data_IF_008337947730
#
_entry.id   IF_008337947730
#
_cell.length_a   1.000
_cell.length_b   1.000
_cell.length_c   1.000
_cell.angle_alpha   90.00
_cell.angle_beta   90.00
_cell.angle_gamma   90.00
#
_symmetry.space_group_name_H-M   'P 1'
#
loop_
_entity.id
_entity.type
_entity.pdbx_description
1 polymer ?
#
# COMPACT_ATOMS: atom_id res chain seq x y z
N UNK A 1 10.01 42.29 -18.92
CA UNK A 1 10.31 42.15 -17.60
C UNK A 1 9.19 41.04 -16.73
N UNK A 2 8.02 41.47 -16.71
CA UNK A 2 7.22 40.95 -15.88
C UNK A 2 6.66 39.17 -16.04
N UNK A 3 6.55 39.18 -17.46
CA UNK A 3 6.38 37.85 -18.36
C UNK A 3 7.75 37.04 -18.13
N UNK A 4 9.04 37.38 -18.35
CA UNK A 4 10.44 36.94 -18.19
C UNK A 4 10.54 36.91 -17.06
N UNK A 5 10.50 37.00 -15.83
CA UNK A 5 10.80 37.05 -14.55
C UNK A 5 9.62 35.14 -14.46
N UNK A 6 8.73 35.54 -14.61
CA UNK A 6 7.91 34.47 -14.46
C UNK A 6 8.44 33.15 -15.77
N UNK A 7 8.43 33.35 -16.68
CA UNK A 7 9.29 31.99 -17.44
C UNK A 7 10.08 31.52 -17.16
N UNK A 8 11.24 32.84 -16.57
CA UNK A 8 12.54 31.89 -15.62
C UNK A 8 11.98 31.05 -14.66
N UNK A 9 11.63 31.49 -13.70
CA UNK A 9 11.15 30.72 -12.58
C UNK A 9 10.17 29.76 -12.71
N UNK A 10 9.54 29.28 -14.07
CA UNK A 10 8.80 28.44 -14.46
C UNK A 10 10.24 27.42 -14.78
N UNK A 11 10.68 27.83 -15.47
CA UNK A 11 11.88 26.61 -16.16
C UNK A 11 12.77 26.67 -15.07
N UNK A 12 13.47 27.22 -14.16
CA UNK A 12 13.99 26.91 -13.02
C UNK A 12 13.26 25.91 -12.42
N UNK A 13 11.61 26.24 -12.10
CA UNK A 13 11.28 24.59 -11.64
C UNK A 13 11.14 23.70 -11.96
N UNK A 14 10.76 23.53 -13.39
CA UNK A 14 10.90 22.17 -14.60
C UNK A 14 12.26 21.46 -14.44
N UNK A 15 12.92 22.57 -14.28
CA UNK A 15 14.82 21.69 -14.54
C UNK A 15 15.11 21.04 -13.09
N UNK A 16 14.50 22.03 -12.33
CA UNK A 16 14.63 21.28 -10.72
C UNK A 16 13.75 19.91 -10.62
N UNK A 17 12.52 20.19 -11.08
CA UNK A 17 11.74 18.69 -11.42
C UNK A 17 12.17 17.18 -11.73
N UNK A 18 13.04 17.40 -13.35
CA UNK A 18 13.67 17.05 -14.32
C UNK A 18 14.93 16.60 -13.23
N UNK A 19 15.59 17.32 -12.54
CA UNK A 19 16.67 17.04 -11.80
C UNK A 19 16.14 15.39 -10.52
N UNK A 20 15.18 15.88 -9.88
CA UNK A 20 15.29 15.26 -9.12
C UNK A 20 14.11 13.78 -9.31
N UNK A 21 13.68 13.58 -10.49
CA UNK A 21 13.15 12.40 -10.83
C UNK A 21 14.35 12.00 -11.44
N UNK A 22 15.53 12.54 -12.09
CA UNK A 22 16.32 11.86 -12.38
C UNK A 22 17.19 11.16 -11.51
N UNK A 23 17.23 11.69 -10.14
CA UNK A 23 17.88 11.39 -9.26
C UNK A 23 17.12 10.31 -8.53
N UNK A 24 16.15 10.21 -8.38
CA UNK A 24 14.86 9.29 -7.85
C UNK A 24 15.45 8.07 -8.75
N UNK A 25 15.46 8.40 -10.04
CA UNK A 25 15.46 6.82 -10.79
C UNK A 25 17.21 6.51 -11.01
N UNK A 26 17.84 7.10 -10.87
CA UNK A 26 19.18 6.70 -10.11
C UNK A 26 19.24 5.78 -8.67
N UNK A 27 18.56 6.23 -7.81
CA UNK A 27 18.13 5.16 -6.26
C UNK A 27 17.34 4.15 -7.29
N UNK A 28 15.94 4.35 -7.72
CA UNK A 28 15.24 3.12 -7.87
C UNK A 28 15.78 2.29 -9.01
N UNK A 29 16.70 2.68 -9.57
CA UNK A 29 16.79 1.88 -10.48
C UNK A 29 17.85 0.57 -10.22
N UNK A 30 18.87 0.82 -9.88
CA UNK A 30 20.17 -0.01 -9.08
C UNK A 30 19.02 -0.83 -7.84
N UNK A 31 18.36 -0.66 -6.99
CA UNK A 31 17.58 -1.18 -5.92
C UNK A 31 16.37 -1.94 -7.15
N UNK A 32 16.34 -1.76 -7.41
CA UNK A 32 15.33 -2.81 -8.72
C UNK A 32 16.10 -3.97 -8.96
N UNK A 33 17.01 -3.61 -9.74
CA UNK A 33 17.62 -4.68 -10.38
C UNK A 33 18.15 -5.64 -9.55
N UNK A 34 18.92 -4.79 -8.13
CA UNK A 34 20.24 -6.09 -7.83
C UNK A 34 19.10 -6.85 -6.50
N UNK A 35 18.22 -5.54 -5.84
CA UNK A 35 17.65 -6.54 -4.82
C UNK A 35 16.11 -7.20 -5.00
N UNK A 36 15.54 -7.44 -3.86
CA UNK A 36 14.51 -8.53 -4.20
C UNK A 36 14.66 -9.88 -3.12
N UNK A 37 13.20 -9.29 -2.29
CA UNK A 37 12.90 -10.01 -0.71
C UNK A 37 12.42 -11.62 -1.13
N UNK A 38 13.41 -12.26 -0.72
CA UNK A 38 13.45 -13.80 -0.77
C UNK A 38 11.89 -14.56 -0.69
N UNK A 39 10.64 -14.11 0.08
CA UNK A 39 9.91 -14.67 -0.37
C UNK A 39 8.85 -13.99 -1.37
N UNK A 40 9.01 -13.17 -1.84
CA UNK A 40 7.77 -12.49 -2.81
C UNK A 40 8.61 -12.00 -4.57
N UNK A 41 10.31 -12.26 -4.54
CA UNK A 41 10.44 -12.46 -5.36
C UNK A 41 10.09 -14.00 -5.77
N UNK A 42 10.15 -14.91 -5.42
CA UNK A 42 9.81 -16.75 -5.78
C UNK A 42 8.14 -16.64 -6.17
N UNK A 43 7.46 -15.89 -5.26
CA UNK A 43 5.93 -15.91 -5.77
C UNK A 43 6.22 -15.08 -7.44
N UNK A 44 6.57 -13.38 -7.26
CA UNK A 44 6.20 -12.71 -8.07
C UNK A 44 6.58 -13.69 -9.57
N UNK A 45 8.04 -13.99 -9.80
CA UNK A 45 8.69 -14.60 -10.96
C UNK A 45 7.89 -16.21 -11.20
N UNK A 46 7.35 -16.57 -9.75
CA UNK A 46 6.88 -18.15 -10.39
C UNK A 46 5.34 -17.70 -10.84
N UNK A 47 5.00 -16.52 -10.37
CA UNK A 47 3.03 -16.24 -10.86
C UNK A 47 3.31 -15.96 -12.44
N UNK A 48 4.33 -15.26 -12.73
CA UNK A 48 4.65 -14.73 -13.98
C UNK A 48 4.93 -15.67 -14.84
N UNK A 49 5.68 -16.56 -14.75
CA UNK A 49 5.97 -18.36 -15.35
C UNK A 49 4.35 -18.64 -15.71
N UNK A 50 3.43 -19.12 -14.54
CA UNK A 50 2.29 -19.94 -14.53
C UNK A 50 1.47 -19.10 -15.00
N UNK A 51 1.41 -17.77 -14.86
CA UNK A 51 0.06 -17.03 -15.58
C UNK A 51 0.24 -17.51 -17.43
N UNK A 52 1.83 -17.21 -18.01
CA UNK A 52 2.27 -17.27 -18.86
C UNK A 52 1.80 -18.89 -19.98
N UNK A 53 1.79 -20.02 -18.69
CA UNK A 53 1.91 -21.16 -19.53
C UNK A 53 0.25 -21.30 -19.41
N UNK A 54 -0.75 -20.91 -19.13
CA UNK A 54 -2.09 -20.66 -18.77
C UNK A 54 -2.38 -22.05 -17.03
N UNK A 55 -1.07 -21.78 -16.46
CA UNK A 55 -1.53 -22.67 -15.34
C UNK A 55 -2.09 -21.51 -14.10
N UNK A 56 -2.71 -22.17 -13.16
CA UNK A 56 -3.23 -21.57 -12.09
C UNK A 56 -2.08 -20.94 -11.31
N UNK A 57 -1.78 -19.60 -11.23
CA UNK A 57 -1.16 -18.89 -10.51
C UNK A 57 -1.21 -19.10 -8.55
N UNK A 58 -2.83 -19.48 -8.11
CA UNK A 58 -2.75 -19.89 -6.66
C UNK A 58 -2.19 -21.11 -6.60
N UNK A 59 -1.57 -22.00 -7.29
CA UNK A 59 -1.49 -23.54 -6.85
C UNK A 59 -0.04 -23.62 -6.47
N UNK A 60 1.10 -24.56 -5.07
CA UNK A 60 1.91 -24.17 -4.88
C UNK A 60 2.57 -25.20 -6.41
N UNK A 61 3.67 -24.41 -5.70
CA UNK A 61 4.71 -24.81 -7.60
C UNK A 61 6.05 -25.06 -7.23
N UNK A 62 6.63 -26.02 -8.00
CA UNK A 62 8.45 -25.66 -7.69
C UNK A 62 9.22 -25.34 -9.12
N UNK A 63 9.88 -24.06 -8.40
CA UNK A 63 10.72 -23.68 -9.34
C UNK A 63 12.16 -23.73 -9.64
N UNK A 64 12.48 -24.42 -8.97
CA UNK A 64 14.05 -24.88 -8.68
C UNK A 64 14.66 -25.45 -10.76
N UNK A 65 14.01 -25.72 -11.35
CA UNK A 65 14.07 -26.64 -12.57
C UNK A 65 13.60 -25.50 -13.87
N UNK A 66 13.22 -24.54 -13.46
CA UNK A 66 12.96 -23.46 -14.43
C UNK A 66 13.74 -22.27 -14.22
N UNK A 67 14.04 -21.64 -13.02
CA UNK A 67 14.97 -20.88 -12.84
C UNK A 67 16.53 -21.02 -12.15
N UNK A 68 16.83 -22.30 -12.27
CA UNK A 68 17.72 -23.25 -12.00
C UNK A 68 18.80 -21.99 -11.02
N UNK A 69 18.43 -21.51 -10.10
CA UNK A 69 18.95 -20.56 -9.11
C UNK A 69 18.61 -21.03 -7.26
N UNK A 70 19.23 -21.35 -6.74
CA UNK A 70 19.11 -21.28 -5.17
C UNK A 70 18.56 -21.02 -4.63
N UNK A 71 17.53 -19.92 -4.67
CA UNK A 71 16.10 -19.23 -4.20
C UNK A 71 15.06 -19.60 -4.04
N UNK A 72 14.84 -20.40 -5.38
CA UNK A 72 13.71 -21.13 -5.88
C UNK A 72 13.66 -22.47 -5.55
N UNK A 73 14.80 -23.25 -4.89
CA UNK A 73 14.59 -24.58 -4.44
C UNK A 73 13.45 -24.90 -3.53
N UNK A 74 12.82 -25.53 -3.12
CA UNK A 74 11.79 -25.61 -2.34
C UNK A 74 10.42 -25.41 -3.27
N UNK A 75 9.70 -25.35 -2.47
CA UNK A 75 7.92 -25.41 -2.75
C UNK A 75 7.93 -24.17 -2.46
N UNK A 76 7.37 -23.18 -3.77
CA UNK A 76 6.88 -21.83 -3.55
C UNK A 76 5.27 -21.69 -3.62
N UNK A 77 4.85 -20.87 -2.95
CA UNK A 77 3.25 -20.47 -2.80
C UNK A 77 2.81 -19.98 -3.63
N UNK A 78 1.51 -20.23 -3.81
CA UNK A 78 0.54 -19.34 -5.34
C UNK A 78 0.27 -17.91 -4.39
N UNK A 79 0.08 -17.03 -5.27
CA UNK A 79 0.05 -16.06 -4.99
C UNK A 79 -1.32 -15.14 -4.11
N UNK A 80 -0.95 -14.13 -3.29
CA UNK A 80 -2.10 -14.18 -2.37
C UNK A 80 -2.79 -12.61 -2.66
N UNK A 81 -2.68 -12.48 -4.06
CA UNK A 81 -3.35 -10.83 -4.59
C UNK A 81 -4.69 -11.39 -5.80
N UNK A 82 -5.31 -10.44 -5.88
CA UNK A 82 -6.21 -11.00 -6.94
C UNK A 82 -5.65 -10.90 -8.51
N UNK A 83 -6.44 -11.41 -9.14
CA UNK A 83 -6.22 -12.02 -10.67
C UNK A 83 -5.03 -10.67 -11.46
N UNK A 84 -6.01 -9.60 -11.40
CA UNK A 84 -4.57 -8.40 -11.97
C UNK A 84 -3.39 -8.34 -11.96
N UNK A 85 -2.60 -8.32 -10.44
CA UNK A 85 -1.30 -8.55 -10.63
C UNK A 85 -0.74 -9.06 -11.32
N UNK A 86 -1.27 -10.67 -11.10
CA UNK A 86 -1.05 -12.25 -11.70
C UNK A 86 -1.10 -11.90 -13.49
N UNK A 87 -1.74 -11.39 -14.03
CA UNK A 87 -2.02 -10.63 -15.12
C UNK A 87 -1.14 -10.33 -15.40
N UNK A 88 -0.60 -9.58 -14.83
CA UNK A 88 0.48 -8.46 -15.36
C UNK A 88 1.68 -9.39 -15.44
N UNK A 89 1.83 -9.59 -14.06
CA UNK A 89 3.37 -10.97 -13.94
C UNK A 89 3.52 -12.15 -15.21
N UNK A 90 2.52 -12.33 -15.77
CA UNK A 90 2.58 -12.85 -17.03
C UNK A 90 2.55 -12.05 -17.77
N UNK A 91 1.93 -11.25 -18.48
CA UNK A 91 2.95 -10.22 -19.49
C UNK A 91 4.35 -9.70 -19.02
N UNK A 92 4.70 -9.17 -17.91
CA UNK A 92 6.03 -9.34 -17.85
C UNK A 92 6.65 -10.60 -17.91
N UNK A 93 6.39 -11.43 -17.81
CA UNK A 93 7.69 -12.95 -18.55
C UNK A 93 7.52 -13.02 -19.04
N UNK A 94 6.70 -13.03 -20.21
CA UNK A 94 6.49 -13.21 -21.63
C UNK A 94 7.31 -11.89 -22.44
N UNK A 95 6.99 -10.70 -22.09
CA UNK A 95 8.32 -9.44 -22.42
C UNK A 95 9.66 -9.49 -21.81
N UNK A 96 9.91 -10.50 -20.74
CA UNK A 96 11.00 -10.45 -20.36
C UNK A 96 11.96 -11.85 -20.50
N UNK A 97 11.71 -13.15 -19.33
CA UNK A 97 12.70 -13.62 -19.39
C UNK A 97 11.97 -14.70 -20.40
N UNK A 98 11.25 -14.47 -21.02
CA UNK A 98 10.63 -16.02 -21.84
C UNK A 98 11.64 -15.38 -23.23
N UNK A 99 12.30 -14.13 -23.54
CA UNK A 99 12.75 -13.68 -24.82
C UNK A 99 14.50 -13.86 -23.98
N UNK A 100 14.94 -13.08 -23.06
CA UNK A 100 16.04 -13.43 -22.16
C UNK A 100 16.04 -13.89 -20.68
N UNK A 101 16.78 -15.40 -20.25
CA UNK A 101 16.54 -16.07 -19.13
C UNK A 101 17.34 -15.24 -18.48
N UNK A 102 17.34 -14.06 -18.25
CA UNK A 102 18.13 -13.61 -17.03
C UNK A 102 17.29 -13.48 -15.42
N UNK A 103 17.40 -13.86 -14.40
CA UNK A 103 16.96 -13.32 -13.43
C UNK A 103 16.84 -11.92 -12.65
N UNK A 104 17.99 -11.47 -12.88
CA UNK A 104 18.35 -10.01 -12.43
C UNK A 104 17.34 -9.21 -13.65
N UNK A 105 17.32 -8.79 -14.87
CA UNK A 105 16.99 -8.42 -15.63
C UNK A 105 14.93 -9.22 -15.63
N UNK A 106 14.11 -10.13 -15.11
CA UNK A 106 13.06 -10.47 -14.88
C UNK A 106 12.73 -9.95 -13.38
N UNK A 107 13.49 -9.62 -12.49
CA UNK A 107 13.50 -8.83 -11.73
C UNK A 107 13.09 -7.82 -11.37
N UNK A 108 14.05 -6.75 -12.57
CA UNK A 108 13.97 -5.52 -13.01
C UNK A 108 12.87 -5.03 -13.62
N UNK A 109 12.00 -5.70 -14.30
CA UNK A 109 10.78 -6.09 -15.36
C UNK A 109 10.08 -5.79 -14.39
N UNK A 110 9.84 -6.67 -13.44
CA UNK A 110 8.87 -7.04 -12.23
C UNK A 110 8.74 -5.55 -11.54
N UNK A 111 9.66 -5.16 -11.41
CA UNK A 111 9.88 -3.24 -10.81
C UNK A 111 9.33 -2.31 -11.64
N UNK A 112 9.80 -2.43 -12.75
CA UNK A 112 9.34 -1.46 -13.88
C UNK A 112 8.29 -0.91 -13.37
N UNK A 113 6.84 -1.10 -13.40
CA UNK A 113 5.66 -0.38 -13.12
C UNK A 113 5.07 -0.04 -11.72
N UNK A 114 6.12 -0.88 -10.99
CA UNK A 114 6.03 -0.18 -9.71
C UNK A 114 6.94 0.85 -9.45
N UNK A 115 7.89 1.13 -10.23
CA UNK A 115 8.77 2.57 -10.18
C UNK A 115 7.58 3.43 -10.75
N UNK A 116 7.22 3.07 -11.59
CA UNK A 116 6.52 4.25 -12.48
C UNK A 116 4.76 4.44 -11.45
N UNK A 117 4.66 3.43 -10.87
CA UNK A 117 3.41 3.85 -9.98
C UNK A 117 4.42 4.90 -8.61
N UNK A 118 5.22 4.90 -8.26
CA UNK A 118 5.86 5.83 -7.32
C UNK A 118 5.97 7.04 -7.76
N UNK A 119 6.57 7.07 -8.76
CA UNK A 119 6.90 8.66 -10.15
C UNK A 119 5.20 9.28 -9.74
N UNK A 120 4.33 8.23 -10.33
CA UNK A 120 3.02 8.79 -11.02
C UNK A 120 2.32 8.78 -9.36
N UNK A 121 2.24 8.58 -8.53
CA UNK A 121 1.90 8.72 -6.88
C UNK A 121 2.16 9.98 -6.94
N UNK A 122 3.80 10.35 -6.45
CA UNK A 122 4.15 11.46 -6.13
C UNK A 122 3.44 13.01 -7.00
N UNK A 123 3.17 12.48 -8.46
CA UNK A 123 2.43 13.36 -9.39
C UNK A 123 1.48 13.62 -8.48
N UNK A 124 0.33 12.93 -8.15
CA UNK A 124 -1.08 12.21 -8.16
C UNK A 124 -1.37 13.29 -6.92
N UNK A 125 -0.23 13.25 -5.56
CA UNK A 125 -0.55 13.65 -4.60
C UNK A 125 -0.22 15.28 -5.07
N UNK A 126 0.93 15.65 -5.58
CA UNK A 126 0.96 17.06 -5.85
C UNK A 126 0.36 17.87 -6.43
N UNK A 127 -0.76 16.92 -7.66
CA UNK A 127 -1.92 17.48 -7.93
C UNK A 127 -2.89 17.76 -7.40
N UNK A 128 -2.92 16.84 -6.82
CA UNK A 128 -4.33 16.84 -5.44
C UNK A 128 -4.30 18.36 -4.53
N UNK A 129 -2.57 18.37 -4.08
CA UNK A 129 -2.38 19.26 -3.45
C UNK A 129 -3.05 20.72 -3.86
N UNK A 130 -2.34 20.82 -5.27
CA UNK A 130 -2.45 21.96 -5.68
C UNK A 130 -3.57 22.20 -6.22
N UNK A 131 -4.29 21.15 -7.16
CA UNK A 131 -5.44 22.04 -7.82
C UNK A 131 -6.98 21.48 -7.34
N UNK A 132 -6.88 20.44 -5.85
CA UNK A 132 -8.35 20.05 -5.72
C UNK A 132 -8.31 20.98 -3.91
N UNK A 133 -6.55 20.77 -3.36
CA UNK A 133 -6.71 21.64 -1.89
C UNK A 133 -6.38 23.23 -2.15
N UNK A 134 -5.63 23.80 -3.14
CA UNK A 134 -5.22 24.77 -3.68
C UNK A 134 -4.22 24.91 -2.54
N UNK A 135 -3.66 23.91 -2.12
CA UNK A 135 -1.70 24.30 -1.34
C UNK A 135 -1.30 25.04 -2.45
N UNK A 136 -0.20 26.11 -1.72
CA UNK A 136 1.10 26.56 -1.99
C UNK A 136 1.60 25.64 -2.76
N UNK A 137 2.60 25.91 -3.88
CA UNK A 137 3.48 24.97 -5.24
C UNK A 137 4.92 24.84 -4.32
N UNK A 138 5.17 25.55 -3.52
CA UNK A 138 6.64 25.04 -2.56
C UNK A 138 5.77 24.03 -1.56
N UNK A 139 4.77 23.86 -1.07
CA UNK A 139 4.45 22.39 -0.06
C UNK A 139 4.05 21.44 -0.93
N UNK A 140 3.38 22.13 -1.72
CA UNK A 140 3.23 20.51 -2.72
C UNK A 140 4.30 20.08 -3.27
N UNK A 141 5.19 20.95 -3.79
CA UNK A 141 6.55 20.09 -4.37
C UNK A 141 7.13 19.76 -3.21
N UNK A 142 7.28 19.61 -1.89
CA UNK A 142 7.93 19.13 -1.07
C UNK A 142 7.25 17.93 -0.28
N UNK A 143 6.09 17.97 -0.89
CA UNK A 143 5.03 17.11 -0.61
C UNK A 143 5.74 15.70 -1.57
N UNK A 144 5.61 16.05 -2.97
CA UNK A 144 6.38 15.32 -3.56
C UNK A 144 7.76 15.11 -3.84
N UNK A 145 8.80 15.50 -3.18
CA UNK A 145 9.58 15.19 -2.84
C UNK A 145 9.91 14.34 -2.03
N UNK A 146 9.05 14.45 -0.74
CA UNK A 146 9.20 13.32 0.34
C UNK A 146 8.49 11.73 0.19
N UNK A 147 7.53 11.74 -1.17
CA UNK A 147 7.06 10.44 -1.88
C UNK A 147 8.72 10.10 -2.71
N UNK A 148 9.01 10.56 -3.40
CA UNK A 148 10.06 10.07 -4.42
C UNK A 148 11.26 9.54 -3.38
N UNK A 149 11.77 10.49 -2.62
CA UNK A 149 12.21 9.83 -1.64
C UNK A 149 12.10 9.50 0.12
N UNK A 150 11.22 9.06 0.20
CA UNK A 150 10.81 7.96 1.18
C UNK A 150 11.95 7.16 1.42
N UNK A 151 12.27 6.80 2.63
CA UNK A 151 13.53 5.85 2.74
C UNK A 151 12.40 4.31 2.67
N UNK A 152 11.53 4.75 3.19
CA UNK A 152 10.18 3.09 3.32
C UNK A 152 9.90 3.07 1.97
N UNK A 153 9.38 3.76 1.25
CA UNK A 153 8.81 3.79 -0.04
C UNK A 153 10.01 2.90 -0.56
N UNK A 154 10.92 3.54 -0.90
CA UNK A 154 12.14 2.88 -2.00
C UNK A 154 12.39 1.43 -1.57
N UNK A 155 12.28 1.44 -0.60
CA UNK A 155 12.76 -0.12 0.53
C UNK A 155 11.64 -1.06 -0.10
N UNK A 156 10.39 -0.48 0.46
CA UNK A 156 9.39 -1.79 0.21
C UNK A 156 8.75 -1.86 -1.22
N UNK A 157 9.24 -0.83 -1.91
CA UNK A 157 8.49 -0.98 -3.43
C UNK A 157 9.81 -1.41 -4.34
N UNK A 158 11.14 -0.16 -4.51
CA UNK A 158 11.80 -0.81 -5.54
C UNK A 158 12.69 -1.74 -5.35
N UNK A 159 12.97 -1.81 -3.89
CA UNK A 159 14.15 -2.53 -3.61
C UNK A 159 13.31 -3.81 -3.32
N UNK A 160 12.01 -3.94 -2.55
CA UNK A 160 11.45 -5.10 -2.48
C UNK A 160 10.66 -5.85 -3.31
N UNK A 161 9.51 -4.80 -4.54
CA UNK A 161 9.21 -5.33 -5.13
C UNK A 161 7.32 -5.38 -5.07
N UNK A 162 7.02 -4.92 -3.83
CA UNK A 162 5.61 -4.28 -3.79
C UNK A 162 4.64 -3.73 -4.55
N UNK A 163 3.91 -3.11 -4.82
CA UNK A 163 2.80 -2.96 -5.71
C UNK A 163 1.64 -2.04 -4.76
N UNK A 164 1.82 -1.82 -3.52
CA UNK A 164 1.07 -0.98 -3.06
C UNK A 164 0.95 1.09 -2.99
N UNK A 165 2.57 0.83 -3.27
CA UNK A 165 2.27 2.15 -4.29
C UNK A 165 1.79 3.14 -5.35
N UNK A 166 1.26 1.28 -5.92
CA UNK A 166 0.56 1.55 -7.34
C UNK A 166 -0.95 1.65 -6.92
N UNK A 167 -1.43 0.84 -5.91
CA UNK A 167 -2.72 0.84 -4.86
C UNK A 167 -2.75 2.32 -4.69
N UNK A 168 -2.43 2.78 -4.13
CA UNK A 168 -2.53 4.05 -3.13
C UNK A 168 -2.31 5.20 -4.32
N UNK A 169 -1.61 5.13 -5.49
CA UNK A 169 -2.09 6.14 -6.90
C UNK A 169 -3.37 6.16 -7.56
N UNK A 170 -3.94 4.66 -7.63
CA UNK A 170 -4.95 4.53 -7.94
C UNK A 170 -6.10 4.84 -7.05
N UNK A 171 -5.82 4.82 -5.40
CA UNK A 171 -7.22 5.24 -4.86
C UNK A 171 -7.05 6.73 -4.61
N UNK A 172 -5.30 7.48 -4.67
CA UNK A 172 -5.30 9.01 -4.87
C UNK A 172 -6.34 9.44 -6.25
N UNK A 173 -5.76 8.94 -7.42
CA UNK A 173 -6.68 9.33 -7.97
C UNK A 173 -8.61 9.02 -8.58
N UNK A 174 -8.59 8.00 -7.80
CA UNK A 174 -10.06 8.05 -7.80
C UNK A 174 -10.41 8.84 -6.83
N UNK A 175 -10.08 9.65 -5.78
CA UNK A 175 -10.79 10.65 -5.11
C UNK A 175 -10.42 11.71 -5.86
N UNK A 176 -9.49 12.18 -6.45
CA UNK A 176 -9.50 12.74 -7.73
C UNK A 176 -10.41 13.27 -8.57
N UNK A 177 -10.57 12.21 -9.26
CA UNK A 177 -11.83 12.07 -10.19
C UNK A 177 -13.17 12.21 -9.26
N UNK A 178 -13.68 11.74 -8.43
CA UNK A 178 -14.40 11.68 -7.30
C UNK A 178 -14.77 13.14 -6.73
N UNK A 179 -13.68 13.97 -6.73
CA UNK A 179 -14.28 15.34 -6.50
C UNK A 179 -14.41 16.41 -7.79
N UNK A 180 -14.32 15.74 -8.70
CA UNK A 180 -14.61 16.88 -10.31
C UNK A 180 -16.01 15.64 -10.57
N UNK A 181 -16.42 15.43 -9.87
CA UNK A 181 -17.76 14.54 -9.92
C UNK A 181 -18.14 13.80 -11.18
N UNK A 182 -16.58 13.36 -11.38
CA UNK A 182 -16.54 11.86 -12.90
C UNK A 182 -16.45 10.76 -11.63
N UNK A 183 -17.70 10.39 -11.15
CA UNK A 183 -18.11 9.15 -10.19
C UNK A 183 -18.07 7.91 -10.79
N UNK A 184 -18.31 7.41 -12.15
CA UNK A 184 -17.65 6.37 -12.79
C UNK A 184 -16.37 5.86 -12.60
N UNK A 185 -15.57 6.87 -13.11
CA UNK A 185 -13.62 6.95 -13.24
C UNK A 185 -13.29 6.83 -12.06
N UNK A 186 -14.30 7.19 -11.34
CA UNK A 186 -13.66 7.14 -9.66
C UNK A 186 -13.83 5.70 -9.00
N UNK A 187 -15.42 5.14 -9.29
CA UNK A 187 -15.62 3.78 -8.79
C UNK A 187 -14.51 3.06 -9.46
N UNK A 188 -14.60 2.88 -10.61
CA UNK A 188 -13.08 1.73 -11.63
C UNK A 188 -12.21 1.91 -11.36
N UNK A 189 -11.76 2.68 -10.92
CA UNK A 189 -9.92 3.18 -9.98
C UNK A 189 -10.10 2.56 -8.75
N UNK A 190 -10.75 2.50 -8.12
CA UNK A 190 -10.93 2.43 -6.69
C UNK A 190 -10.94 0.65 -6.75
N UNK A 191 -11.97 0.18 -7.43
CA UNK A 191 -12.48 -1.34 -7.72
C UNK A 191 -11.17 -1.95 -8.19
N UNK A 192 -10.35 -1.05 -9.09
CA UNK A 192 -8.94 -1.64 -9.66
C UNK A 192 -8.03 -1.88 -8.49
N UNK A 193 -7.86 -0.69 -7.88
CA UNK A 193 -7.19 -0.74 -6.54
C UNK A 193 -7.26 -1.46 -5.41
N UNK A 194 -8.63 -1.72 -5.71
CA UNK A 194 -9.41 -3.58 -4.41
C UNK A 194 -8.64 -4.50 -5.17
N UNK A 195 -9.00 -4.62 -6.34
CA UNK A 195 -8.81 -5.93 -6.95
C UNK A 195 -7.35 -5.92 -7.27
N UNK A 196 -6.36 -5.14 -7.40
CA UNK A 196 -5.05 -5.20 -7.51
C UNK A 196 -4.34 -5.89 -5.98
N UNK A 197 -5.00 -5.47 -4.52
CA UNK A 197 -4.65 -5.48 -3.35
C UNK A 197 -5.75 -5.17 -2.00
N UNK A 198 -6.53 -5.74 -1.81
CA UNK A 198 -7.97 -6.00 -0.48
C UNK A 198 -7.60 -4.80 0.06
N UNK A 199 -6.29 -4.79 0.15
CA UNK A 199 -5.76 -3.57 1.55
C UNK A 199 -6.54 -2.54 1.65
N UNK A 200 -7.02 -1.59 0.25
CA UNK A 200 -7.82 -0.74 -0.23
C UNK A 200 -9.22 -0.85 0.25
N UNK A 201 -9.84 -2.01 0.50
CA UNK A 201 -11.24 -2.20 0.82
C UNK A 201 -11.77 -1.39 1.50
N UNK A 202 -11.01 -1.04 2.49
CA UNK A 202 -11.69 -0.01 4.19
C UNK A 202 -12.43 1.09 3.60
N UNK A 203 -11.50 1.94 2.00
CA UNK A 203 -11.88 3.26 1.79
C UNK A 203 -13.32 3.15 0.77
N UNK A 204 -13.79 1.85 0.46
CA UNK A 204 -15.19 1.51 -0.43
C UNK A 204 -16.11 2.61 0.26
N UNK A 205 -16.76 2.42 1.80
CA UNK A 205 -17.61 3.31 2.14
C UNK A 205 -17.08 4.46 1.72
N UNK A 206 -16.26 5.23 2.05
CA UNK A 206 -16.06 6.79 1.89
C UNK A 206 -16.66 7.29 0.80
N UNK A 207 -16.22 6.65 -0.37
CA UNK A 207 -16.92 7.85 -2.00
C UNK A 207 -18.56 7.04 -1.96
N UNK A 208 -19.14 6.22 -1.38
CA UNK A 208 -20.46 5.87 -1.33
C UNK A 208 -21.23 6.78 -0.55
N UNK A 209 -20.51 7.14 1.24
CA UNK A 209 -21.41 7.98 1.54
C UNK A 209 -21.40 9.58 1.39
N UNK A 210 -20.19 9.87 0.59
CA UNK A 210 -19.71 11.11 -0.31
C UNK A 210 -20.89 11.16 -1.64
N UNK A 211 -21.05 10.26 -2.24
CA UNK A 211 -21.89 9.96 -3.13
C UNK A 211 -23.87 10.36 -2.64
N UNK A 212 -23.67 9.50 -2.04
CA UNK A 212 -25.55 9.70 -1.46
C UNK A 212 -25.87 10.84 -1.05
N UNK A 213 -25.01 11.74 -0.23
CA UNK A 213 -25.40 13.27 -0.02
C UNK A 213 -25.95 13.80 -0.97
N UNK A 214 -25.08 13.42 -2.12
CA UNK A 214 -25.82 14.24 -3.43
C UNK A 214 -26.59 14.24 -4.37
N UNK A 215 -27.01 12.15 -4.31
CA UNK A 215 -28.04 11.70 -5.37
C UNK A 215 -27.88 10.41 -4.67
N UNK A 216 -29.20 9.64 -4.33
CA UNK A 216 -29.48 8.21 -3.88
C UNK A 216 -28.83 7.67 -5.19
N UNK A 217 -29.01 7.86 -6.68
CA UNK A 217 -29.01 7.84 -7.56
C UNK A 217 -27.56 7.81 -8.06
N UNK A 218 -26.57 8.75 -7.66
CA UNK A 218 -25.43 8.72 -7.90
C UNK A 218 -24.42 7.67 -7.02
N UNK A 219 -25.38 7.37 -5.74
CA UNK A 219 -24.65 6.45 -4.78
C UNK A 219 -25.08 4.83 -5.59
N UNK A 220 -25.80 4.61 -6.03
CA UNK A 220 -26.27 3.48 -6.82
C UNK A 220 -25.56 3.46 -8.27
N UNK A 221 -25.63 3.84 -8.72
CA UNK A 221 -24.68 4.48 -9.84
C UNK A 221 -22.98 3.86 -9.42
N UNK A 222 -22.69 4.66 -8.16
CA UNK A 222 -20.83 4.22 -7.84
C UNK A 222 -21.09 2.85 -7.59
N UNK A 223 -21.97 2.36 -6.47
CA UNK A 223 -21.78 0.99 -5.95
C UNK A 223 -22.26 -0.28 -7.44
N UNK A 224 -23.14 0.20 -8.10
CA UNK A 224 -23.40 -0.90 -9.15
C UNK A 224 -21.77 -0.70 -9.88
N UNK A 225 -21.59 0.40 -10.18
CA UNK A 225 -19.62 0.43 -11.18
C UNK A 225 -18.48 -0.05 -10.30
N UNK A 226 -18.61 -0.25 -8.84
CA UNK A 226 -17.61 -0.61 -8.21
C UNK A 226 -17.91 -1.74 -8.20
N UNK A 227 -19.10 -2.83 -8.06
CA UNK A 227 -19.35 -3.84 -7.46
C UNK A 227 -19.04 -4.79 -8.73
N UNK A 228 -19.90 -4.07 -10.04
CA UNK A 228 -19.44 -4.73 -11.51
C UNK A 228 -17.41 -4.95 -11.78
N UNK A 229 -17.18 -3.77 -11.88
CA UNK A 229 -15.96 -3.70 -11.76
C UNK A 229 -15.05 -4.96 -10.40
N UNK A 230 -15.17 -4.81 -9.54
CA UNK A 230 -14.33 -5.87 -8.49
C UNK A 230 -14.76 -7.25 -9.75
N UNK A 231 -16.21 -7.74 -9.70
CA UNK A 231 -16.84 -9.03 -10.46
C UNK A 231 -15.81 -8.93 -11.31
N UNK A 232 -15.70 -8.13 -12.38
CA UNK A 232 -15.02 -8.46 -13.74
C UNK A 232 -13.56 -8.44 -13.58
N UNK A 233 -13.04 -7.72 -12.42
CA UNK A 233 -11.41 -7.75 -12.75
C UNK A 233 -11.01 -8.98 -11.86
N UNK A 234 -11.78 -10.19 -11.25
CA UNK A 234 -11.30 -10.86 -9.81
C UNK A 234 -11.96 -12.16 -10.43
N UNK A 235 -13.18 -12.54 -10.46
CA UNK A 235 -13.78 -13.48 -11.36
C UNK A 235 -13.34 -13.96 -12.24
N UNK A 236 -13.80 -12.84 -13.77
CA UNK A 236 -13.64 -13.02 -15.19
C UNK A 236 -12.72 -13.81 -15.28
N UNK A 237 -11.19 -13.61 -14.94
CA UNK A 237 -10.04 -14.13 -15.18
C UNK A 237 -10.32 -15.74 -15.44
N UNK A 238 -10.66 -16.08 -13.81
CA UNK A 238 -10.66 -17.82 -13.26
C UNK A 238 -11.63 -18.18 -14.77
N UNK A 239 -12.64 -17.97 -15.02
CA UNK A 239 -13.52 -18.25 -16.33
C UNK A 239 -12.67 -19.01 -17.47
N UNK A 240 -11.87 -17.50 -17.87
CA UNK A 240 -11.24 -16.90 -19.34
C UNK A 240 -10.02 -18.00 -18.95
N UNK A 241 -9.23 -18.75 -18.03
CA UNK A 241 -8.02 -18.81 -17.97
C UNK A 241 -8.39 -20.72 -17.20
N UNK A 242 -9.57 -21.34 -17.05
CA UNK A 242 -9.91 -22.31 -16.44
C UNK A 242 -8.96 -22.53 -15.13
N UNK A 243 -8.89 -21.04 -14.47
CA UNK A 243 -8.40 -21.15 -12.86
C UNK A 243 -9.03 -22.01 -11.95
N UNK A 244 -8.76 -22.71 -11.14
CA UNK A 244 -9.42 -23.23 -9.76
C UNK A 244 -9.72 -22.50 -8.84
N UNK A 245 -11.33 -21.74 -8.85
CA UNK A 245 -10.81 -20.80 -7.40
C UNK A 245 -10.91 -21.87 -6.12
N UNK A 246 -11.39 -22.54 -5.87
CA UNK A 246 -11.25 -23.56 -4.86
C UNK A 246 -10.72 -23.76 -3.48
N UNK A 247 -9.00 -23.02 -4.31
CA UNK A 247 -7.89 -22.95 -3.12
C UNK A 247 -8.43 -21.50 -2.30
N UNK A 248 -9.08 -20.42 -3.29
CA UNK A 248 -8.85 -19.50 -2.53
C UNK A 248 -10.52 -19.66 -1.55
N UNK A 249 -11.27 -20.29 -2.08
CA UNK A 249 -12.73 -20.37 -1.40
C UNK A 249 -12.58 -21.17 0.03
N UNK A 250 -11.20 -22.09 -0.06
CA UNK A 250 -10.48 -23.44 1.07
C UNK A 250 -10.09 -21.94 1.69
N UNK A 251 -9.19 -21.12 1.75
CA UNK A 251 -8.47 -20.96 2.44
C UNK A 251 -8.79 -18.65 2.38
N UNK A 252 -9.61 -18.38 2.47
CA UNK A 252 -10.13 -17.01 2.61
C UNK A 252 -10.15 -16.20 3.07
N UNK A 253 -9.95 -16.75 4.75
CA UNK A 253 -9.74 -16.12 5.44
C UNK A 253 -8.22 -16.27 6.04
N UNK A 254 -7.31 -16.76 5.39
CA UNK A 254 -5.85 -17.40 5.54
C UNK A 254 -5.22 -15.77 6.69
N UNK A 255 -5.67 -14.42 6.16
CA UNK A 255 -4.72 -13.60 6.49
C UNK A 255 -5.49 -13.36 7.77
N UNK A 256 -6.77 -13.71 8.40
CA UNK A 256 -7.56 -13.36 9.47
C UNK A 256 -7.12 -14.31 10.75
N UNK A 257 -6.64 -15.44 10.24
CA UNK A 257 -6.39 -16.93 10.87
C UNK A 257 -3.93 -16.58 11.41
N UNK A 258 -3.53 -15.21 10.94
CA UNK A 258 -2.40 -15.10 11.08
C UNK A 258 -2.60 -13.92 11.87
N UNK A 259 -1.60 -13.59 12.94
CA UNK A 259 -1.05 -12.80 14.11
C UNK A 259 0.84 -12.67 13.68
N UNK A 260 0.62 -11.29 13.26
CA UNK A 260 2.02 -11.06 13.67
C UNK A 260 2.75 -9.25 12.70
N UNK A 261 3.88 -9.50 12.20
CA UNK A 261 3.75 -8.31 11.27
C UNK A 261 3.69 -6.83 12.56
N UNK A 262 3.39 -5.77 11.65
CA UNK A 262 3.49 -4.51 12.28
C UNK A 262 2.07 -4.42 13.33
N UNK A 263 1.67 -5.68 13.91
CA UNK A 263 0.34 -5.53 14.31
C UNK A 263 0.36 -5.51 16.50
N UNK A 264 -0.84 -5.05 16.39
CA UNK A 264 -0.67 -5.41 18.44
C UNK A 264 -0.15 -7.08 18.28
N UNK A 265 -1.24 -7.86 17.62
CA UNK A 265 -0.90 -9.14 17.44
C UNK A 265 0.25 -9.80 17.52
N UNK A 266 1.28 -9.18 17.40
CA UNK A 266 2.63 -9.41 17.22
C UNK A 266 2.90 -9.67 18.99
N UNK A 267 2.33 -9.70 19.52
CA UNK A 267 2.84 -10.36 21.34
C UNK A 267 2.37 -12.04 20.75
N UNK A 268 1.73 -12.49 20.35
CA UNK A 268 1.58 -13.65 20.05
C UNK A 268 2.76 -14.37 19.59
N UNK A 269 3.56 -14.00 18.44
CA UNK A 269 4.76 -14.95 18.51
C UNK A 269 5.60 -14.61 19.49
N UNK A 270 5.83 -13.46 20.33
CA UNK A 270 7.29 -13.18 21.45
C UNK A 270 6.50 -14.05 22.50
N UNK A 271 5.27 -14.52 22.55
CA UNK A 271 4.91 -15.03 23.92
C UNK A 271 4.39 -16.83 23.62
N UNK A 272 4.12 -16.86 22.45
CA UNK A 272 3.66 -18.30 21.90
C UNK A 272 5.02 -19.30 21.29
N UNK A 273 5.53 -18.28 20.84
CA UNK A 273 6.36 -19.01 19.60
C UNK A 273 5.69 -18.94 18.37
N UNK A 274 4.49 -18.78 18.06
CA UNK A 274 3.20 -18.91 17.20
C UNK A 274 2.64 -17.81 16.42
N UNK A 275 2.20 -17.92 14.92
CA UNK A 275 2.28 -16.82 14.03
C UNK A 275 0.74 -17.13 13.31
N UNK A 276 0.22 -18.25 14.56
CA UNK A 276 -1.04 -18.27 14.27
C UNK A 276 -2.13 -17.91 15.37
N UNK A 277 -3.49 -17.30 15.22
CA UNK A 277 -4.48 -17.03 16.39
C UNK A 277 -4.76 -18.37 16.57
N UNK A 278 -5.32 -18.82 17.65
CA UNK A 278 -5.57 -20.07 18.50
C UNK A 278 -7.12 -19.73 18.22
N UNK A 279 -7.26 -21.56 17.79
CA UNK A 279 -8.66 -21.33 17.04
C UNK A 279 -9.75 -20.96 17.89
N UNK A 280 -9.23 -20.85 19.29
CA UNK A 280 -10.21 -20.32 20.60
C UNK A 280 -10.53 -18.48 20.60
N UNK A 281 -9.50 -18.19 19.90
CA UNK A 281 -9.50 -16.86 19.29
C UNK A 281 -9.32 -16.43 18.15
N UNK A 282 -10.34 -17.45 17.37
CA UNK A 282 -10.43 -17.10 15.95
C UNK A 282 -10.95 -15.69 15.19
N UNK A 283 -12.07 -15.39 16.11
CA UNK A 283 -12.48 -14.27 15.80
C UNK A 283 -11.81 -12.64 15.79
N UNK A 284 -10.69 -12.69 17.03
CA UNK A 284 -9.64 -11.75 17.12
C UNK A 284 -9.26 -11.42 15.59
N UNK A 285 -9.04 -12.22 14.72
CA UNK A 285 -8.81 -12.01 13.31
C UNK A 285 -9.73 -10.85 12.28
N UNK A 286 -10.89 -10.38 12.83
CA UNK A 286 -11.74 -10.20 12.59
C UNK A 286 -12.30 -8.61 13.01
N UNK A 287 -11.32 -8.43 14.29
CA UNK A 287 -11.50 -7.07 15.29
C UNK A 287 -11.42 -5.81 14.56
N UNK A 288 -10.84 -5.78 13.23
CA UNK A 288 -10.60 -4.76 12.11
C UNK A 288 -11.82 -4.17 11.56
N UNK A 289 -13.21 -5.56 11.63
CA UNK A 289 -14.10 -5.10 10.86
C UNK A 289 -15.16 -4.59 11.75
N UNK A 290 -15.43 -4.82 12.93
CA UNK A 290 -16.08 -3.82 13.77
C UNK A 290 -15.73 -2.30 14.21
N UNK A 291 -13.73 -2.50 14.59
CA UNK A 291 -13.27 -1.02 14.56
C UNK A 291 -13.43 0.10 13.30
N UNK A 292 -13.45 -0.78 11.89
CA UNK A 292 -13.44 -0.18 10.64
C UNK A 292 -15.26 0.80 10.72
N UNK A 293 -15.93 -0.22 11.28
CA UNK A 293 -17.22 0.22 11.30
C UNK A 293 -17.67 1.28 12.67
N UNK A 294 -17.13 1.39 13.29
CA UNK A 294 -16.90 2.15 14.23
C UNK A 294 -16.37 3.50 13.98
N UNK A 295 -15.11 3.20 12.95
CA UNK A 295 -14.14 4.10 12.82
C UNK A 295 -15.30 5.23 11.75
N UNK A 296 -15.83 4.59 10.80
CA UNK A 296 -16.94 5.51 10.23
C UNK A 296 -18.32 6.01 10.41
N UNK A 297 -18.47 5.38 12.03
CA UNK A 297 -19.65 5.81 13.09
C UNK A 297 -19.04 7.28 13.78
N UNK A 298 -17.65 7.32 14.27
CA UNK A 298 -17.31 7.99 15.29
C UNK A 298 -16.85 9.67 14.21
N UNK A 299 -15.79 8.87 12.72
CA UNK A 299 -15.57 9.99 11.76
C UNK A 299 -16.84 10.74 11.17
N UNK A 300 -18.21 10.06 11.31
CA UNK A 300 -18.98 10.58 11.19
C UNK A 300 -18.91 11.18 9.93
N UNK A 301 -18.36 11.08 8.66
CA UNK A 301 -17.98 11.92 8.06
C UNK A 301 -18.47 12.50 7.10
N UNK A 302 -17.78 13.84 7.25
CA UNK A 302 -18.50 15.28 6.82
C UNK A 302 -17.63 15.48 5.93
N UNK A 303 -18.08 14.45 4.84
CA UNK A 303 -17.32 14.40 3.52
C UNK A 303 -17.12 16.09 2.39
N UNK A 304 -17.58 16.97 3.28
CA UNK A 304 -17.98 18.27 2.44
C UNK A 304 -16.89 18.92 1.65
N UNK A 305 -15.67 18.74 1.89
CA UNK A 305 -14.25 18.58 1.15
C UNK A 305 -13.40 17.64 0.51
N UNK A 306 -12.58 18.01 0.01
CA UNK A 306 -11.35 16.76 -0.32
C UNK A 306 -10.62 16.76 0.32
N UNK A 307 -10.26 17.65 1.41
CA UNK A 307 -9.48 17.62 2.63
C UNK A 307 -9.94 16.56 3.96
N UNK A 308 -11.27 17.05 4.06
CA UNK A 308 -12.23 15.78 4.88
C UNK A 308 -12.12 14.60 4.39
N UNK A 309 -12.28 13.97 3.04
CA UNK A 309 -11.79 13.07 2.65
C UNK A 309 -10.68 12.36 2.60
N UNK A 310 -9.16 12.98 2.73
CA UNK A 310 -8.27 12.86 2.77
C UNK A 310 -8.06 12.24 3.93
N UNK A 311 -8.42 13.17 5.26
CA UNK A 311 -8.10 12.94 6.59
C UNK A 311 -9.07 12.11 7.05
N UNK A 312 -10.40 11.86 6.42
CA UNK A 312 -11.16 10.54 6.60
C UNK A 312 -10.31 9.45 6.02
N UNK A 313 -9.84 9.16 4.78
CA UNK A 313 -9.35 8.03 4.09
C UNK A 313 -7.91 7.69 5.32
N UNK A 314 -7.18 8.57 5.88
CA UNK A 314 -6.13 8.50 6.47
C UNK A 314 -6.48 7.75 8.07
N UNK A 315 -7.48 8.12 8.40
CA UNK A 315 -7.87 7.45 9.60
C UNK A 315 -8.38 6.30 9.83
N UNK A 316 -9.07 5.85 8.11
CA UNK A 316 -9.79 4.41 8.11
C UNK A 316 -8.63 3.79 7.66
N UNK A 317 -7.86 4.08 7.01
CA UNK A 317 -6.71 2.92 6.30
C UNK A 317 -5.87 3.04 7.95
N UNK A 318 -5.84 3.81 8.66
CA UNK A 318 -5.10 3.62 10.41
C UNK A 318 -5.56 2.50 11.01
N UNK A 319 -6.91 2.90 11.32
CA UNK A 319 -7.77 2.15 12.17
C UNK A 319 -7.44 0.30 11.68
N UNK A 320 -7.85 0.29 10.08
CA UNK A 320 -7.65 -1.01 10.10
C UNK A 320 -6.39 -1.32 10.09
N UNK A 321 -5.06 -0.67 9.78
CA UNK A 321 -3.98 -1.13 9.85
C UNK A 321 -3.74 -1.34 11.64
N UNK A 322 -4.28 -0.27 12.34
CA UNK A 322 -3.95 -1.04 13.81
C UNK A 322 -4.55 -1.97 14.26
N UNK A 323 -5.81 -2.74 13.85
CA UNK A 323 -6.53 -3.69 14.38
C UNK A 323 -6.70 -4.99 14.05
N UNK A 324 -6.22 -4.82 12.43
CA UNK A 324 -5.53 -6.28 11.66
C UNK A 324 -4.80 -6.87 12.79
N UNK A 325 -4.99 -8.43 12.70
CA UNK A 325 -4.25 -9.48 13.42
C UNK A 325 -3.04 -9.75 12.68
N UNK A 326 -2.49 -9.18 11.13
CA UNK A 326 -1.51 -9.66 10.49
C UNK A 326 -1.56 -8.29 9.61
N UNK A 327 0.02 -7.22 9.64
CA UNK A 327 0.05 -6.51 8.63
C UNK A 327 1.45 -6.59 8.32
N UNK A 328 1.25 -6.61 7.11
CA UNK A 328 2.88 -6.51 6.66
C UNK A 328 3.28 -5.02 6.18
N UNK A 329 4.31 -5.30 6.49
CA UNK A 329 4.98 -3.61 6.21
C UNK A 329 4.77 -3.36 4.83
N UNK A 330 5.11 -4.07 3.78
CA UNK A 330 4.78 -2.84 2.66
C UNK A 330 3.31 -2.10 2.53
N UNK A 331 2.17 -3.01 3.33
CA UNK A 331 0.85 -1.77 3.48
C UNK A 331 1.09 -0.52 3.94
N UNK A 332 1.46 -0.22 4.10
CA UNK A 332 2.31 1.36 4.69
C UNK A 332 2.56 2.43 3.61
N UNK A 333 2.78 1.66 2.41
CA UNK A 333 2.96 2.79 1.24
C UNK A 333 1.71 3.10 0.63
N UNK A 334 0.06 2.30 1.49
CA UNK A 334 -1.22 2.97 0.70
C UNK A 334 -1.21 4.09 2.03
N UNK A 335 -0.53 4.03 3.29
CA UNK A 335 -0.84 5.36 4.00
C UNK A 335 -0.11 6.28 4.05
N UNK A 336 1.37 6.16 3.63
CA UNK A 336 2.29 7.24 3.50
C UNK A 336 1.95 8.54 2.72
N UNK A 337 0.95 8.30 1.46
CA UNK A 337 0.83 9.82 0.95
C UNK A 337 -0.49 10.18 1.10
N UNK A 338 -1.34 9.29 2.20
CA UNK A 338 -2.02 10.37 3.05
C UNK A 338 -1.10 11.06 3.94
N UNK A 339 -0.49 10.44 4.95
CA UNK A 339 0.19 11.11 5.88
C UNK A 339 1.20 12.30 5.35
N UNK A 340 1.77 12.18 4.25
CA UNK A 340 2.20 13.22 3.95
C UNK A 340 1.63 14.28 3.54
N UNK A 341 0.27 14.19 2.89
CA UNK A 341 -1.04 15.09 2.62
C UNK A 341 -1.46 15.95 3.88
N UNK A 342 -2.13 15.29 5.00
CA UNK A 342 -2.54 15.79 6.15
C UNK A 342 -1.37 16.02 6.82
N UNK A 343 -0.18 15.82 6.55
CA UNK A 343 0.92 17.07 7.03
C UNK A 343 1.36 18.01 6.45
N UNK A 344 1.26 18.10 5.21
CA UNK A 344 1.42 19.56 4.29
C UNK A 344 -0.26 20.43 4.32
N UNK A 345 -1.12 19.73 4.91
CA UNK A 345 -2.53 20.80 5.72
C UNK A 345 -2.58 20.55 7.07
N UNK A 346 -1.14 21.02 7.59
CA UNK A 346 -0.89 21.43 8.98
C UNK A 346 -1.97 20.31 9.98
N UNK A 347 -2.54 19.52 9.95
CA UNK A 347 -3.26 18.21 10.99
C UNK A 347 -2.33 17.71 11.47
N UNK A 348 -0.87 17.17 11.01
CA UNK A 348 -0.08 16.32 11.91
C UNK A 348 1.27 17.42 11.77
N UNK A 349 2.27 17.13 12.91
CA UNK A 349 3.65 17.37 12.67
C UNK A 349 4.77 16.59 11.96
N UNK A 350 5.57 17.41 11.22
CA UNK A 350 6.93 16.62 10.73
C UNK A 350 6.95 15.31 11.62
N UNK A 351 7.51 15.83 13.16
CA UNK A 351 8.02 14.29 13.93
C UNK A 351 7.10 13.34 13.66
N UNK A 352 5.89 13.41 13.76
CA UNK A 352 4.82 12.55 14.09
C UNK A 352 4.44 11.60 11.95
N UNK A 353 4.68 12.17 11.21
CA UNK A 353 4.65 11.75 9.89
C UNK A 353 6.34 10.97 10.19
N UNK A 354 7.78 11.55 10.33
CA UNK A 354 8.96 10.99 10.43
C UNK A 354 8.35 9.51 11.03
N UNK A 355 8.10 9.67 12.30
CA UNK A 355 7.81 8.49 13.17
C UNK A 355 6.95 7.28 12.18
N UNK A 356 5.54 7.96 11.86
CA UNK A 356 4.86 6.93 11.27
C UNK A 356 5.23 6.14 9.93
N UNK A 357 6.67 6.50 9.37
CA UNK A 357 7.50 5.50 8.59
C UNK A 357 8.53 5.31 8.96
N UNK A 358 9.71 5.76 9.97
CA UNK A 358 10.73 5.41 10.48
C UNK A 358 10.44 4.25 11.66
N UNK A 359 9.65 3.93 12.04
CA UNK A 359 9.13 2.90 13.37
C UNK A 359 8.80 1.75 12.50
N UNK A 360 7.85 1.85 11.44
CA UNK A 360 7.68 0.49 10.82
C UNK A 360 9.58 0.40 9.90
N UNK A 361 9.98 0.81 9.48
CA UNK A 361 11.26 0.96 8.90
C UNK A 361 12.12 0.02 9.86
N UNK A 362 12.35 0.38 10.97
CA UNK A 362 13.19 -0.39 12.53
C UNK A 362 12.42 -1.77 12.41
N UNK A 363 11.03 -1.63 12.21
CA UNK A 363 10.13 -2.95 12.76
C UNK A 363 10.65 -4.17 11.57
N UNK A 364 11.06 -3.46 10.25
CA UNK A 364 11.13 -4.43 9.16
C UNK A 364 12.67 -5.03 9.59
N UNK A 365 13.43 -4.34 9.63
CA UNK A 365 14.72 -4.28 10.12
C UNK A 365 14.95 -5.70 11.08
N UNK A 366 14.03 -5.44 12.14
CA UNK A 366 13.65 -6.58 13.15
C UNK A 366 13.03 -7.57 13.07
N UNK A 367 12.12 -7.56 11.87
CA UNK A 367 11.77 -8.64 11.51
C UNK A 367 12.79 -9.61 10.40
N UNK A 368 13.59 -8.89 9.99
CA UNK A 368 14.67 -9.75 9.15
C UNK A 368 14.31 -9.63 7.85
N UNK A 369 13.13 -8.05 7.22
CA UNK A 369 12.84 -8.47 6.07
C UNK A 369 14.08 -7.54 5.52
N UNK A 370 14.35 -7.19 5.80
CA UNK A 370 15.39 -5.71 4.69
C UNK A 370 16.78 -6.58 4.48
N UNK A 371 17.35 -7.60 5.73
CA UNK A 371 18.32 -8.77 5.03
C UNK A 371 17.74 -9.53 3.99
N UNK A 372 16.46 -9.52 4.03
CA UNK A 372 15.71 -10.72 2.92
C UNK A 372 16.07 -9.93 2.04
N UNK A 373 15.87 -9.01 1.28
CA UNK A 373 16.32 -7.89 0.37
C UNK A 373 17.34 -8.33 -0.63
N UNK A 374 18.41 -8.78 -0.14
CA UNK A 374 20.17 -9.24 -0.37
C UNK A 374 19.70 -10.74 -1.35
N UNK A 375 18.33 -11.72 -1.04
CA UNK A 375 18.48 -13.09 -1.37
C UNK A 375 19.05 -12.96 -3.22
N UNK A 376 18.71 -12.22 -3.33
CA UNK A 376 19.33 -12.55 -5.25
C UNK A 376 20.71 -12.57 -5.24
N UNK A 377 21.52 -11.95 -4.61
CA UNK A 377 22.82 -11.31 -4.90
C UNK A 377 23.64 -12.58 -4.07
N UNK A 378 22.74 -12.44 -2.89
CA UNK A 378 23.17 -13.74 -2.15
C UNK A 378 22.04 -14.55 -1.32
N UNK A 379 22.00 -15.42 -2.30
CA UNK A 379 21.09 -16.70 -2.10
C UNK A 379 20.95 -17.32 -0.32
N UNK A 380 22.22 -17.78 -0.02
CA UNK A 380 22.90 -18.09 1.37
C UNK A 380 22.03 -17.09 2.40
N UNK A 381 21.72 -15.85 2.38
CA UNK A 381 20.84 -14.98 3.34
C UNK A 381 19.66 -15.85 4.42
N UNK A 382 18.96 -16.35 3.60
CA UNK A 382 17.76 -17.08 4.28
C UNK A 382 18.78 -18.42 5.39
N UNK A 383 19.26 -19.11 5.12
CA UNK A 383 20.19 -19.83 5.68
C UNK A 383 20.88 -19.19 7.06
N UNK A 384 21.47 -18.01 6.79
CA UNK A 384 22.58 -16.95 7.61
C UNK A 384 21.52 -16.35 8.60
N UNK A 385 20.52 -15.98 8.35
CA UNK A 385 19.24 -15.31 9.17
C UNK A 385 18.57 -16.41 9.92
N UNK A 386 18.49 -17.77 9.45
CA UNK A 386 17.44 -18.53 10.41
C UNK A 386 18.73 -18.53 11.77
N UNK A 387 20.26 -19.00 11.36
CA UNK A 387 21.19 -19.08 11.84
C UNK A 387 21.82 -18.32 13.03
N UNK A 388 21.54 -16.52 12.67
CA UNK A 388 21.29 -15.33 13.37
C UNK A 388 20.38 -15.52 14.69
N UNK A 389 18.61 -15.60 14.45
CA UNK A 389 17.79 -16.00 14.72
C UNK A 389 17.83 -17.02 15.98
N UNK A 390 18.19 -17.89 15.39
CA UNK A 390 18.26 -18.77 16.98
C UNK A 390 18.58 -18.37 18.15
N UNK A 391 19.93 -17.27 17.19
CA UNK A 391 21.11 -17.08 19.08
C UNK A 391 20.12 -15.44 19.62
N UNK A 392 19.14 -15.23 18.82
CA UNK A 392 18.55 -13.50 19.20
C UNK A 392 17.46 -13.68 19.28
N UNK A 393 16.52 -14.67 19.35
CA UNK A 393 15.29 -14.92 18.55
C UNK A 393 14.25 -13.52 19.37
N UNK A 394 14.18 -14.70 20.78
CA UNK A 394 13.66 -13.93 21.79
C UNK A 394 14.15 -12.33 22.23
N UNK A 395 15.20 -11.68 21.81
CA UNK A 395 14.88 -10.39 22.00
C UNK A 395 15.20 -9.54 20.38
N UNK A 396 14.94 -10.19 19.49
CA UNK A 396 14.84 -9.44 18.44
C UNK A 396 13.10 -9.29 18.73
N UNK A 397 12.02 -10.39 18.69
CA UNK A 397 10.89 -10.65 18.90
C UNK A 397 10.24 -9.60 19.96
N UNK A 398 11.09 -9.41 20.78
CA UNK A 398 10.69 -8.42 22.01
C UNK A 398 10.99 -7.06 21.50
N UNK A 399 12.35 -6.78 20.93
CA UNK A 399 12.24 -5.54 20.37
C UNK A 399 11.18 -4.92 19.20
N UNK A 400 10.56 -6.00 17.99
CA UNK A 400 9.84 -6.18 17.41
C UNK A 400 7.94 -5.82 17.90
N UNK A 401 8.15 -6.22 18.88
CA UNK A 401 6.80 -6.37 19.75
C UNK A 401 6.75 -4.48 20.23
N UNK A 402 8.25 -4.58 20.65
CA UNK A 402 7.91 -3.06 21.32
C UNK A 402 8.19 -1.57 20.66
N UNK A 403 8.40 -2.12 19.12
CA UNK A 403 8.45 -1.18 18.28
C UNK A 403 7.30 -1.12 17.35
N UNK A 404 6.45 -2.46 17.64
CA UNK A 404 4.38 -2.56 16.93
C UNK A 404 4.10 -1.61 18.28
N UNK A 405 4.48 -1.31 19.56
CA UNK A 405 3.85 -0.38 20.78
C UNK A 405 3.82 0.77 20.30
N UNK A 406 5.15 1.54 20.17
CA UNK A 406 5.51 2.97 19.63
C UNK A 406 4.89 3.14 18.05
N UNK A 407 4.33 2.12 17.12
CA UNK A 407 3.45 2.00 16.29
C UNK A 407 1.90 2.39 16.75
N UNK A 408 1.77 1.76 17.39
CA UNK A 408 0.55 1.72 18.04
C UNK A 408 -0.11 2.73 18.27
N UNK A 409 0.64 3.11 19.29
CA UNK A 409 0.69 4.69 20.07
C UNK A 409 0.73 5.96 18.96
N UNK A 410 1.41 5.85 18.06
CA UNK A 410 1.56 6.75 17.10
C UNK A 410 0.61 7.16 15.85
N UNK A 411 0.39 5.60 15.43
CA UNK A 411 -1.26 5.60 14.87
C UNK A 411 -2.02 6.36 15.63
N UNK A 412 -2.31 5.70 16.74
CA UNK A 412 -3.90 6.33 17.32
C UNK A 412 -3.78 7.45 17.77
N UNK A 413 -2.62 8.08 18.04
CA UNK A 413 -2.43 9.59 18.12
C UNK A 413 -2.90 10.17 16.65
N UNK A 414 -2.34 10.00 15.77
CA UNK A 414 -2.80 10.59 14.49
C UNK A 414 -4.16 10.29 14.18
N UNK A 415 -4.88 9.33 14.03
CA UNK A 415 -6.32 9.16 14.43
C UNK A 415 -7.07 10.14 15.07
N UNK A 416 -6.88 9.93 16.75
CA UNK A 416 -7.28 11.24 17.41
C UNK A 416 -7.34 12.82 16.67
N UNK A 417 -5.63 13.07 16.21
CA UNK A 417 -5.49 14.77 16.23
C UNK A 417 -6.03 14.71 14.76
N UNK A 418 -6.43 13.95 13.87
CA UNK A 418 -6.99 14.52 12.78
C UNK A 418 -8.80 14.48 12.93
N UNK A 419 -9.11 13.38 13.98
CA UNK A 419 -10.54 13.82 14.19
C UNK A 419 -10.80 15.11 15.23
N UNK A 420 -9.63 15.67 16.45
CA UNK A 420 -10.49 16.97 16.86
C UNK A 420 -10.31 18.12 16.31
N UNK A 421 -9.74 18.00 15.29
CA UNK A 421 -9.53 19.29 14.23
C UNK A 421 -11.12 19.11 13.28
N UNK A 422 -11.94 18.29 13.37
CA UNK A 422 -13.23 18.44 13.00
C UNK A 422 -14.27 18.84 13.98
N UNK A 423 -14.10 18.62 15.35
CA UNK A 423 -15.28 19.53 16.44
C UNK A 423 -15.08 20.44 16.74
N UNK A 424 -13.89 21.86 16.53
CA UNK A 424 -13.11 22.88 17.03
C UNK A 424 -14.17 23.86 15.78
N UNK A 425 -14.26 23.15 14.10
CA UNK A 425 -14.29 24.10 13.80
C UNK A 425 -15.81 24.28 13.13
N UNK A 426 -16.66 22.93 14.12
CA UNK A 426 -18.32 23.44 14.30
C UNK A 426 -18.47 24.11 15.14
N UNK A 427 -17.46 24.54 16.13
CA UNK A 427 -18.30 25.30 17.04
C UNK A 427 -17.96 26.96 16.50
N UNK A 428 -17.26 26.85 15.76
CA UNK A 428 -16.99 27.78 15.53
C UNK A 428 -17.80 28.65 14.74
N UNK A 429 -18.81 27.92 13.25
CA UNK A 429 -19.20 27.78 12.48
C UNK A 429 -20.87 28.36 12.93
N UNK A 430 -21.04 27.65 14.41
CA UNK A 430 -22.60 27.69 15.18
C UNK A 430 -22.55 28.64 15.55
N UNK A 431 -21.92 29.21 16.30
CA UNK A 431 -21.17 30.61 17.08
C UNK A 431 -21.16 32.09 16.19
N UNK A 432 -20.92 31.51 14.43
CA UNK A 432 -21.02 32.59 13.47
C UNK A 432 -22.23 33.01 12.93
N UNK A 433 -23.01 32.21 13.44
CA UNK A 433 -24.71 31.93 12.86
C UNK A 433 -25.54 32.30 13.91
N UNK A 434 -25.27 32.34 15.07
CA UNK A 434 -26.00 32.54 16.24
C UNK A 434 -25.88 34.42 16.09
N UNK A 435 -24.76 35.07 15.66
CA UNK A 435 -24.41 36.17 15.77
C UNK A 435 -24.67 37.33 14.78
N UNK A 436 -25.43 36.41 13.56
CA UNK A 436 -25.98 36.96 12.44
C UNK A 436 -27.65 37.08 12.50
#
# INVERSE_FOLDING_TARGET
MYAEIIRHRIQSLLEQDKFALLLSLMIQIPLAFFLGHFYDIRISMGTGYLVAHGLNPYEQHYLGGIFNHEIFQGITPGIGYPPPWALILGLIYLLSYKIVPDLFLYNFAIKLPIIAGNIFLAYAVRNMLLHDLKIDRIKAASAWLLILFNPFILITSSAWGQIDGIVAFLVILSFHYLHRKMTGRSAVLLALAISLKPVALPLLPLPIIYTARGSMKSCAKYLIISLASILVLTVVPFYLLDWNPGIILRNWDAHETVAGGLSIFGFMETLHGAYHIPDSLYLLGFVWIPAIALGYIFLHPRFNSPEEMIRSACSIILIFLLTRAWVSEPNLDLLIPFLVMVMTLNNISWRVYTLAWSVPLVFAFLNTSIPQLFALIYPQVIGDLSGIDLKIRGARLMAGYLTNLVWQVTGWYIVIRLNRHLSRSRFNRITSHSES
#
